data_IF_615703184874
#
_entry.id   IF_615703184874
#
_cell.length_a   1.000
_cell.length_b   1.000
_cell.length_c   1.000
_cell.angle_alpha   90.00
_cell.angle_beta   90.00
_cell.angle_gamma   90.00
#
_symmetry.space_group_name_H-M   'P 1'
#
loop_
_entity.id
_entity.type
_entity.pdbx_description
1 polymer ?
#
# COMPACT_ATOMS: atom_id res chain seq x y z
N UNK A 1 1.51 -1.96 9.96
CA UNK A 1 2.96 -1.68 9.20
C UNK A 1 3.89 -2.86 9.02
N UNK A 2 3.89 -3.07 10.68
CA UNK A 2 4.18 -4.73 11.22
C UNK A 2 3.82 -5.98 10.31
N UNK A 3 3.27 -5.64 10.17
CA UNK A 3 2.61 -7.66 9.20
C UNK A 3 3.12 -7.20 7.69
N UNK A 4 3.37 -5.55 7.46
CA UNK A 4 3.39 -5.63 5.82
C UNK A 4 5.31 -6.16 6.01
N UNK A 5 6.13 -5.44 6.73
CA UNK A 5 7.48 -5.78 7.09
C UNK A 5 7.84 -7.13 7.03
N UNK A 6 6.93 -8.39 7.57
CA UNK A 6 6.79 -9.66 7.75
C UNK A 6 6.12 -10.34 5.96
N UNK A 7 5.33 -9.79 5.45
CA UNK A 7 5.17 -10.45 4.47
C UNK A 7 5.69 -10.09 2.96
N UNK A 8 6.05 -8.61 3.19
CA UNK A 8 7.28 -7.95 1.99
C UNK A 8 8.56 -9.50 2.03
N UNK A 9 9.04 -9.21 3.40
CA UNK A 9 10.15 -9.95 3.79
C UNK A 9 10.21 -11.42 3.38
N UNK A 10 9.04 -11.91 3.12
CA UNK A 10 8.59 -13.67 2.65
C UNK A 10 8.76 -13.80 1.28
N UNK A 11 8.35 -12.29 0.34
CA UNK A 11 8.57 -12.29 -1.25
C UNK A 11 9.60 -11.41 -1.63
N UNK A 12 10.45 -10.76 -0.61
CA UNK A 12 11.42 -10.13 -1.60
C UNK A 12 12.43 -10.53 -0.45
N UNK A 13 14.02 -9.57 -0.92
CA UNK A 13 15.20 -9.91 -0.66
C UNK A 13 15.35 -8.40 -0.02
N UNK A 14 14.51 -7.87 0.90
CA UNK A 14 15.19 -6.55 1.35
C UNK A 14 16.30 -6.56 2.23
N UNK A 15 16.97 -5.46 1.53
CA UNK A 15 18.11 -4.34 2.40
C UNK A 15 18.36 -3.89 3.63
N UNK A 16 17.24 -3.28 3.54
CA UNK A 16 17.03 -2.26 4.61
C UNK A 16 15.61 -1.98 4.50
N UNK A 17 14.95 -1.11 5.73
CA UNK A 17 13.72 -0.39 6.21
C UNK A 17 13.68 0.94 6.26
N UNK A 18 13.12 1.67 6.22
CA UNK A 18 13.61 3.57 6.24
C UNK A 18 11.55 3.83 6.72
N UNK A 19 11.87 3.78 8.42
CA UNK A 19 10.43 4.69 8.74
C UNK A 19 10.02 5.93 8.90
N UNK A 20 9.47 6.15 8.15
CA UNK A 20 9.04 7.77 8.38
C UNK A 20 7.49 7.87 9.13
N UNK A 21 7.47 8.56 10.35
CA UNK A 21 6.66 8.94 11.18
C UNK A 21 6.59 10.32 11.57
N UNK A 22 5.40 11.40 11.91
CA UNK A 22 5.19 12.45 12.80
C UNK A 22 5.76 12.54 13.90
N UNK A 23 6.05 11.10 14.68
CA UNK A 23 6.57 10.98 16.09
C UNK A 23 7.84 9.93 15.65
N UNK A 24 8.83 10.58 15.93
CA UNK A 24 10.06 10.29 16.13
C UNK A 24 10.39 8.82 16.73
N UNK A 25 9.93 8.93 18.54
CA UNK A 25 10.00 7.89 19.32
C UNK A 25 8.97 6.41 18.93
N UNK A 26 7.69 6.82 18.36
CA UNK A 26 7.47 5.68 17.89
C UNK A 26 8.11 5.40 16.71
N UNK A 27 8.33 5.56 15.48
CA UNK A 27 9.32 5.26 14.76
C UNK A 27 11.20 4.60 15.01
N UNK A 28 11.29 4.83 16.12
CA UNK A 28 12.04 4.47 16.96
C UNK A 28 12.24 2.88 17.69
N UNK A 29 10.67 2.59 18.32
CA UNK A 29 10.57 1.56 18.73
C UNK A 29 9.94 0.66 17.64
N UNK A 30 9.49 1.19 16.87
CA UNK A 30 9.41 0.31 15.68
C UNK A 30 10.57 -0.11 14.75
N UNK A 31 11.50 0.27 14.64
CA UNK A 31 12.66 0.35 13.85
C UNK A 31 13.59 -1.36 15.21
N UNK A 32 13.43 -0.54 16.55
CA UNK A 32 13.77 -1.49 17.50
C UNK A 32 13.28 -3.03 17.55
N UNK A 33 12.04 -2.89 17.15
CA UNK A 33 11.34 -4.21 17.30
C UNK A 33 11.72 -5.21 16.12
N UNK A 34 12.30 -4.36 14.90
CA UNK A 34 12.15 -5.32 13.89
C UNK A 34 13.67 -5.31 14.06
N UNK A 35 15.25 -4.61 14.38
CA UNK A 35 16.53 -4.38 14.37
C UNK A 35 17.40 -5.50 13.94
N UNK A 36 16.98 -6.81 14.64
CA UNK A 36 16.79 -8.23 14.85
C UNK A 36 17.33 -9.12 13.45
N UNK A 37 15.94 -8.10 12.56
CA UNK A 37 15.72 -8.93 11.19
C UNK A 37 16.72 -8.49 10.18
N UNK A 38 16.16 -7.51 10.19
CA UNK A 38 16.94 -6.26 8.73
C UNK A 38 17.18 -4.97 9.66
N UNK A 39 18.24 -4.13 8.63
CA UNK A 39 18.95 -2.87 8.66
C UNK A 39 17.16 -1.61 8.96
N UNK A 40 16.79 -1.09 9.93
CA UNK A 40 16.13 -0.14 10.09
C UNK A 40 15.87 0.99 10.40
N UNK A 41 16.06 2.29 9.50
CA UNK A 41 16.73 3.63 9.96
C UNK A 41 15.39 4.15 9.84
N UNK A 42 15.66 5.44 10.76
CA UNK A 42 14.66 6.65 10.66
C UNK A 42 14.57 7.54 9.35
N UNK A 43 13.85 7.69 8.70
CA UNK A 43 13.79 8.63 7.64
C UNK A 43 13.20 9.85 7.20
N UNK A 44 13.43 10.19 6.24
CA UNK A 44 12.63 11.56 6.34
C UNK A 44 11.95 11.77 4.72
N UNK A 45 11.24 12.95 4.18
CA UNK A 45 10.51 12.51 3.04
C UNK A 45 11.48 12.44 1.88
N UNK A 46 12.70 12.69 1.73
CA UNK A 46 13.41 12.87 0.72
C UNK A 46 13.73 11.19 0.96
N UNK A 47 14.26 10.49 2.04
CA UNK A 47 14.10 9.38 1.20
C UNK A 47 13.55 7.96 0.51
N UNK A 48 11.98 8.28 0.89
CA UNK A 48 11.48 8.37 -0.45
C UNK A 48 12.12 7.72 -1.55
N UNK A 49 12.98 8.41 -2.09
CA UNK A 49 13.93 8.63 -3.70
C UNK A 49 14.18 7.04 -3.54
N UNK A 50 14.42 6.96 -2.39
CA UNK A 50 15.54 5.70 -2.29
C UNK A 50 14.77 4.14 -2.45
N UNK A 51 13.31 4.29 -2.03
CA UNK A 51 12.39 3.21 -1.59
C UNK A 51 12.01 2.17 -2.99
N UNK A 52 12.31 0.93 -3.37
CA UNK A 52 11.66 0.54 -4.16
C UNK A 52 9.69 0.00 -4.29
N UNK A 53 10.06 0.04 -2.70
CA UNK A 53 8.70 -0.28 -1.97
C UNK A 53 7.79 0.73 -1.14
N UNK A 54 7.25 1.42 -1.03
CA UNK A 54 6.51 2.48 -0.36
C UNK A 54 5.07 1.43 0.65
N UNK A 55 4.88 1.95 1.67
CA UNK A 55 3.62 1.48 2.13
C UNK A 55 3.27 2.73 3.08
N UNK A 56 2.29 2.83 3.00
CA UNK A 56 1.64 4.19 3.75
C UNK A 56 0.35 3.14 4.89
N UNK A 57 0.32 3.71 5.94
CA UNK A 57 -1.12 3.08 7.05
C UNK A 57 -1.20 4.08 7.40
N UNK A 58 -1.50 5.57 7.60
CA UNK A 58 -1.82 6.50 8.24
C UNK A 58 -3.15 6.85 8.00
N UNK A 59 -4.32 7.25 9.05
CA UNK A 59 -5.02 8.33 8.73
C UNK A 59 -5.16 9.27 8.45
N UNK A 60 -4.61 9.44 7.48
CA UNK A 60 -4.23 11.19 6.64
C UNK A 60 -5.75 11.99 6.22
N UNK A 61 -5.60 13.04 5.77
CA UNK A 61 -6.81 13.40 4.87
C UNK A 61 -6.14 14.44 3.80
N UNK A 62 -4.48 14.49 4.56
CA UNK A 62 -3.73 15.14 3.23
C UNK A 62 -2.68 14.54 2.69
N UNK A 63 -2.33 13.97 1.38
CA UNK A 63 -1.31 13.27 0.71
C UNK A 63 0.26 13.96 1.55
N UNK A 64 0.55 12.49 1.84
CA UNK A 64 1.71 12.28 2.82
C UNK A 64 2.91 11.99 1.45
N UNK A 65 2.89 11.59 0.59
CA UNK A 65 3.52 11.31 -0.86
C UNK A 65 2.85 12.17 -1.94
N UNK A 66 4.27 13.48 -2.74
CA UNK A 66 4.12 13.68 -4.28
C UNK A 66 4.51 12.77 -4.77
N UNK A 67 4.32 13.24 -6.30
CA UNK A 67 4.64 12.12 -7.15
C UNK A 67 6.01 12.27 -7.56
N UNK A 68 6.90 13.78 -6.95
CA UNK A 68 8.05 14.17 -7.05
C UNK A 68 8.92 13.45 -5.90
N UNK A 69 8.37 13.09 -4.68
CA UNK A 69 9.11 12.19 -3.72
C UNK A 69 9.16 10.51 -4.31
N UNK A 70 8.86 10.12 -4.80
CA UNK A 70 8.82 8.81 -5.40
C UNK A 70 9.91 8.29 -6.33
N UNK A 71 10.49 7.17 -6.73
CA UNK A 71 11.42 7.18 -8.46
C UNK A 71 9.95 6.41 -9.33
N UNK A 72 11.29 6.37 -10.52
CA UNK A 72 10.20 5.56 -11.70
C UNK A 72 10.39 3.99 -10.67
N UNK A 73 9.84 3.15 -11.11
CA UNK A 73 9.79 1.64 -10.98
C UNK A 73 9.56 1.26 -9.20
N UNK A 74 9.10 2.28 -8.84
CA UNK A 74 8.39 1.79 -6.97
C UNK A 74 7.01 1.57 -7.12
N UNK A 75 7.07 0.40 -6.55
CA UNK A 75 5.75 -0.36 -5.68
C UNK A 75 5.21 0.51 -4.74
N UNK A 76 3.63 1.19 -4.42
CA UNK A 76 2.52 1.49 -3.13
C UNK A 76 1.99 0.92 -3.04
N UNK A 77 1.78 0.46 -1.77
CA UNK A 77 0.66 -0.18 -1.02
C UNK A 77 0.01 0.56 0.19
N UNK A 78 -0.98 1.18 -0.55
CA UNK A 78 -1.84 2.38 0.15
C UNK A 78 -3.05 1.74 0.86
N UNK A 79 -2.87 1.78 2.25
CA UNK A 79 -3.60 0.78 2.51
C UNK A 79 -4.03 1.70 3.88
N UNK A 80 -3.84 3.13 4.94
CA UNK A 80 -4.27 3.68 5.80
C UNK A 80 -4.87 4.91 5.70
N UNK A 81 -5.83 5.23 4.51
CA UNK A 81 -6.97 5.59 4.47
C UNK A 81 -8.31 4.67 4.09
N UNK A 82 -9.03 4.63 4.50
CA UNK A 82 -10.39 3.68 4.12
C UNK A 82 -11.47 4.80 3.99
N UNK A 83 -11.78 5.96 4.34
CA UNK A 83 -12.76 6.75 4.29
C UNK A 83 -12.56 8.22 3.00
N UNK A 84 -13.72 7.95 2.30
CA UNK A 84 -13.74 9.17 1.11
C UNK A 84 -12.83 10.21 1.27
N UNK A 85 -13.03 11.11 2.44
CA UNK A 85 -12.35 12.47 2.59
C UNK A 85 -11.06 11.92 2.66
N UNK A 86 -10.25 11.12 3.38
CA UNK A 86 -9.25 10.66 3.58
C UNK A 86 -7.80 10.15 2.37
N UNK A 87 -7.14 10.74 1.99
CA UNK A 87 -6.14 10.24 1.61
C UNK A 87 -4.61 10.35 1.87
N UNK A 88 -3.85 9.42 1.35
CA UNK A 88 -2.03 9.23 1.57
C UNK A 88 -1.23 9.65 0.55
N UNK A 89 -1.62 9.49 -0.91
CA UNK A 89 -0.98 10.01 -1.90
C UNK A 89 -1.10 10.94 -2.44
N UNK A 90 -0.98 11.94 -3.28
CA UNK A 90 -1.36 12.66 -4.60
C UNK A 90 -2.48 12.14 -5.53
N UNK A 91 -2.60 13.25 -6.67
CA UNK A 91 -3.59 12.64 -7.25
C UNK A 91 -2.32 12.37 -8.86
N UNK A 92 -1.59 12.83 -8.66
CA UNK A 92 -0.27 12.70 -9.48
C UNK A 92 0.00 11.25 -9.26
N UNK A 93 0.43 10.79 -8.21
CA UNK A 93 0.58 9.17 -7.74
C UNK A 93 -0.24 8.47 -8.65
N UNK A 94 -1.76 8.46 -8.34
CA UNK A 94 -2.79 7.93 -8.78
C UNK A 94 -2.79 7.72 -10.24
N UNK A 95 -3.11 8.97 -11.55
CA UNK A 95 -2.82 8.93 -12.10
C UNK A 95 -1.82 8.87 -13.27
N UNK A 96 -0.72 8.77 -12.42
CA UNK A 96 0.66 7.70 -13.49
C UNK A 96 0.98 6.49 -12.59
N UNK A 97 0.20 6.07 -12.07
CA UNK A 97 0.20 4.40 -11.57
C UNK A 97 -0.36 3.55 -12.20
N UNK A 98 -0.17 2.15 -12.77
CA UNK A 98 -0.71 0.85 -13.04
C UNK A 98 -1.68 0.41 -11.15
N UNK A 99 -2.91 0.83 -11.46
CA UNK A 99 -3.63 0.86 -10.14
C UNK A 99 -4.20 -0.40 -9.78
N UNK A 100 -4.35 -1.11 -9.19
CA UNK A 100 -4.62 -2.04 -8.40
C UNK A 100 -5.93 -2.38 -7.41
N UNK A 101 -6.53 -2.45 -7.12
CA UNK A 101 -7.25 -2.93 -6.18
C UNK A 101 -7.64 -4.21 -5.49
N UNK A 102 -8.42 -3.61 -3.96
CA UNK A 102 -8.61 -5.19 -3.57
C UNK A 102 -10.16 -5.35 -3.93
N UNK A 103 -10.92 -4.63 -4.37
CA UNK A 103 -12.28 -4.74 -4.94
C UNK A 103 -13.00 -3.45 -5.34
N UNK A 104 -13.20 -3.01 -6.57
CA UNK A 104 -13.56 -2.03 -7.00
C UNK A 104 -15.12 -1.59 -6.28
N UNK A 105 -16.06 -2.30 -6.18
CA UNK A 105 -16.94 -2.05 -5.29
C UNK A 105 -16.82 -1.19 -3.87
N UNK A 106 -15.87 -1.97 -3.01
CA UNK A 106 -15.60 -1.28 -1.66
C UNK A 106 -14.78 0.14 -2.29
N UNK A 107 -13.77 0.17 -2.94
CA UNK A 107 -12.64 1.32 -3.15
C UNK A 107 -13.64 2.51 -3.93
N UNK A 108 -14.91 1.90 -4.37
CA UNK A 108 -15.67 3.08 -5.15
C UNK A 108 -16.32 4.09 -3.79
N UNK A 109 -16.71 3.49 -2.67
CA UNK A 109 -17.46 3.91 -1.38
C UNK A 109 -16.16 4.59 -0.35
N UNK A 110 -14.75 4.42 -0.08
CA UNK A 110 -14.35 4.16 0.62
C UNK A 110 -12.98 4.32 0.68
N UNK A 111 -12.16 4.55 -0.72
CA UNK A 111 -11.09 4.58 -0.92
C UNK A 111 -10.75 6.15 -1.52
N UNK A 112 -11.05 7.27 -0.55
CA UNK A 112 -10.69 8.47 -0.63
C UNK A 112 -8.92 9.01 -1.86
N UNK A 113 -8.22 8.15 -1.56
CA UNK A 113 -7.17 8.05 -2.42
C UNK A 113 -7.44 8.01 -4.03
N UNK A 114 -8.70 7.36 -4.33
CA UNK A 114 -9.39 7.39 -5.63
C UNK A 114 -10.59 8.58 -6.04
N UNK A 115 -11.22 8.44 -5.12
CA UNK A 115 -12.38 8.73 -4.99
C UNK A 115 -11.70 10.66 -5.20
N UNK A 116 -11.04 11.46 -4.29
CA UNK A 116 -10.54 12.43 -4.76
C UNK A 116 -9.85 12.54 -6.06
N UNK A 117 -9.18 11.79 -6.43
CA UNK A 117 -8.44 12.39 -7.81
C UNK A 117 -10.04 12.52 -8.96
N UNK A 118 -11.24 11.61 -8.54
CA UNK A 118 -12.49 11.59 -9.61
C UNK A 118 -13.10 12.39 -9.37
N UNK A 119 -13.25 13.22 -8.20
CA UNK A 119 -13.94 14.43 -7.59
C UNK A 119 -13.10 15.54 -8.58
N UNK A 120 -12.07 15.49 -8.55
CA UNK A 120 -11.00 17.07 -9.20
C UNK A 120 -10.93 16.83 -10.69
N UNK A 121 -11.61 15.56 -11.29
CA UNK A 121 -12.17 15.19 -13.12
C UNK A 121 -10.64 15.01 -13.25
N UNK A 122 -10.07 14.75 -12.47
CA UNK A 122 -8.68 14.28 -13.06
C UNK A 122 -8.20 12.58 -13.27
N UNK A 123 -8.88 11.54 -12.52
CA UNK A 123 -9.14 10.29 -12.68
C UNK A 123 -10.46 9.36 -12.86
N UNK A 124 -10.39 8.53 -13.18
CA UNK A 124 -11.98 7.41 -13.30
C UNK A 124 -11.30 6.23 -12.85
N UNK A 125 -12.87 5.23 -12.30
CA UNK A 125 -12.58 4.11 -12.21
C UNK A 125 -12.72 3.34 -13.18
N UNK A 126 -12.74 3.34 -14.13
CA UNK A 126 -12.35 2.54 -15.48
C UNK A 126 -10.84 2.63 -15.63
N UNK A 127 -10.55 3.19 -15.15
CA UNK A 127 -8.51 3.34 -15.38
C UNK A 127 -8.22 2.21 -14.00
N UNK A 128 -8.89 1.77 -13.17
CA UNK A 128 -8.12 0.44 -12.75
C UNK A 128 -7.88 -0.54 -13.71
N UNK A 129 -6.32 -0.90 -12.91
CA UNK A 129 -6.15 -2.18 -14.65
C UNK A 129 -6.57 -3.47 -14.14
N UNK A 130 -6.92 -3.54 -12.57
CA UNK A 130 -7.02 -4.44 -12.09
C UNK A 130 -8.03 -5.08 -10.77
N UNK A 131 -8.61 -6.24 -10.43
CA UNK A 131 -8.34 -6.81 -8.42
C UNK A 131 -7.65 -7.19 -8.32
N UNK A 132 -7.06 -7.29 -7.33
CA UNK A 132 -6.51 -8.49 -6.82
C UNK A 132 -6.19 -9.51 -6.86
N UNK A 133 -7.86 -10.38 -6.96
CA UNK A 133 -8.18 -11.81 -7.72
C UNK A 133 -7.55 -11.96 -8.93
N UNK A 134 -7.95 -11.25 -9.50
CA UNK A 134 -7.03 -11.45 -11.18
C UNK A 134 -6.06 -11.39 -11.15
N UNK A 135 -5.31 -10.42 -10.79
CA UNK A 135 -3.67 -10.65 -10.80
C UNK A 135 -3.54 -11.77 -10.22
N UNK A 136 -4.31 -12.36 -8.95
CA UNK A 136 -3.65 -13.93 -8.38
C UNK A 136 -3.75 -14.65 -9.11
N UNK A 137 -4.96 -15.09 -10.07
CA UNK A 137 -5.53 -15.54 -10.65
C UNK A 137 -4.43 -15.70 -12.13
N UNK A 138 -4.20 -14.79 -12.30
CA UNK A 138 -2.94 -14.53 -13.58
C UNK A 138 -3.94 -14.03 -14.84
N UNK A 139 -4.78 -13.35 -14.59
CA UNK A 139 -5.53 -13.01 -15.91
C UNK A 139 -5.08 -11.96 -16.34
N UNK A 140 -4.48 -11.00 -15.65
CA UNK A 140 -3.83 -9.64 -16.08
C UNK A 140 -2.60 -9.77 -16.37
N UNK A 141 -1.35 -8.72 -17.38
CA UNK A 141 -0.30 -8.79 -17.11
C UNK A 141 0.09 -8.15 -15.93
N UNK A 142 1.00 -7.83 -14.95
CA UNK A 142 1.00 -7.81 -13.89
C UNK A 142 1.99 -5.99 -14.38
N UNK A 143 3.41 -6.53 -13.95
CA UNK A 143 4.27 -5.25 -14.36
C UNK A 143 4.81 -5.00 -16.21
N UNK A 144 4.82 -4.37 -17.09
CA UNK A 144 5.30 -4.18 -18.11
C UNK A 144 6.86 -4.25 -18.19
N UNK A 145 7.22 -3.23 -17.58
CA UNK A 145 8.65 -1.64 -17.30
C UNK A 145 8.50 -1.82 -16.00
N UNK A 146 10.73 -2.28 -15.94
CA UNK A 146 11.05 -1.52 -14.72
C UNK A 146 10.79 -0.41 -14.60
N UNK A 147 10.28 1.03 -15.08
CA UNK A 147 10.46 1.80 -15.06
C UNK A 147 8.32 2.08 -14.40
N UNK A 148 7.62 1.14 -14.87
CA UNK A 148 5.92 1.66 -14.26
C UNK A 148 6.03 1.54 -13.19
N UNK A 149 5.57 2.72 -12.53
CA UNK A 149 5.06 3.00 -10.92
C UNK A 149 3.68 1.94 -10.95
N UNK A 150 3.85 1.25 -9.68
CA UNK A 150 2.30 0.46 -9.28
C UNK A 150 1.91 0.63 -7.78
N UNK A 151 0.38 0.83 -7.67
CA UNK A 151 0.09 1.23 -6.72
C UNK A 151 -1.15 0.24 -6.55
N UNK A 152 -0.90 0.11 -4.93
CA UNK A 152 -2.64 -1.30 -4.96
C UNK A 152 -2.92 -0.60 -3.51
N UNK A 153 -4.09 -0.41 -3.97
CA UNK A 153 -4.69 0.34 -3.11
C UNK A 153 -5.97 -0.58 -2.18
N UNK A 154 -5.54 -0.85 -1.01
CA UNK A 154 -6.98 -1.68 -0.21
C UNK A 154 -7.94 -0.90 0.95
N UNK A 155 -8.74 -1.17 0.99
CA UNK A 155 -9.49 -0.56 2.29
C UNK A 155 -10.35 -1.46 3.01
N UNK A 156 -9.61 -2.74 2.38
CA UNK A 156 -10.18 -4.32 3.56
C UNK A 156 -11.25 -4.65 2.45
N UNK A 157 -11.44 -5.92 3.20
CA UNK A 157 -12.69 -6.86 2.78
C UNK A 157 -13.01 -7.68 3.09
N UNK A 158 -14.33 -8.28 4.07
CA UNK A 158 -14.66 -9.06 4.92
C UNK A 158 -14.68 -10.53 4.57
N UNK A 159 -14.17 -10.91 3.01
CA UNK A 159 -13.27 -12.15 3.28
C UNK A 159 -12.25 -12.29 3.31
N UNK A 160 -11.39 -11.40 3.47
CA UNK A 160 -9.77 -11.98 4.19
C UNK A 160 -10.18 -11.89 5.88
N UNK A 161 -11.06 -11.61 6.23
CA UNK A 161 -11.38 -12.05 7.51
C UNK A 161 -12.10 -13.29 7.91
N UNK A 162 -13.12 -13.89 7.05
CA UNK A 162 -13.59 -14.95 6.98
C UNK A 162 -12.15 -16.02 6.93
N UNK A 163 -11.57 -15.53 5.47
CA UNK A 163 -10.33 -16.75 5.28
C UNK A 163 -9.59 -16.66 6.50
N UNK A 164 -9.24 -16.01 7.68
CA UNK A 164 -8.40 -15.61 8.90
C UNK A 164 -9.08 -16.38 9.88
N UNK A 165 -10.50 -16.34 10.36
CA UNK A 165 -11.23 -17.28 11.05
C UNK A 165 -11.40 -18.28 10.67
N UNK A 166 -11.56 -19.51 9.43
CA UNK A 166 -10.99 -20.43 8.80
C UNK A 166 -10.15 -20.75 9.13
N UNK A 167 -8.78 -20.20 9.14
CA UNK A 167 -7.20 -20.49 8.99
C UNK A 167 -7.27 -20.87 10.07
N UNK A 168 -7.58 -19.73 11.21
CA UNK A 168 -7.47 -20.01 12.86
C UNK A 168 -8.53 -21.54 13.33
N UNK A 169 -9.64 -21.88 12.79
CA UNK A 169 -10.38 -23.21 13.11
C UNK A 169 -9.40 -24.00 12.84
N UNK A 170 -9.15 -24.32 11.55
CA UNK A 170 -8.35 -25.50 10.61
C UNK A 170 -7.12 -25.70 12.41
N UNK A 171 -6.09 -24.36 12.69
CA UNK A 171 -5.29 -24.61 13.42
C UNK A 171 -5.46 -25.09 14.56
N UNK A 172 -6.62 -24.78 15.30
CA UNK A 172 -6.94 -25.13 16.43
C UNK A 172 -8.16 -26.61 16.75
N UNK A 173 -7.66 -27.08 15.13
CA UNK A 173 -8.35 -28.22 14.81
C UNK A 173 -10.19 -28.67 15.43
N UNK A 174 -10.89 -27.06 15.30
CA UNK A 174 -12.43 -27.39 14.83
C UNK A 174 -12.43 -27.26 13.54
N UNK A 175 -13.46 -28.65 13.70
CA UNK A 175 -13.92 -29.16 12.36
C UNK A 175 -15.06 -28.10 12.18
#
# INVERSE_FOLDING_TARGET
>A
ASFHVKSIMKVRKIKKFIVFSRNKKTAGKFCDSHSKKIKCEIGFKETLKEADIICTTTPSEHPLIEFSDIRSGSHLNVIGSHQPMMREVSTDIVTQSKVIVDQIKACKKEAGDLIIPIEEGQWSFEQIHAELGQVVAGELPKRESDNEITLFKSVGNAVQDLAMVNLLLKKLKYD
#
